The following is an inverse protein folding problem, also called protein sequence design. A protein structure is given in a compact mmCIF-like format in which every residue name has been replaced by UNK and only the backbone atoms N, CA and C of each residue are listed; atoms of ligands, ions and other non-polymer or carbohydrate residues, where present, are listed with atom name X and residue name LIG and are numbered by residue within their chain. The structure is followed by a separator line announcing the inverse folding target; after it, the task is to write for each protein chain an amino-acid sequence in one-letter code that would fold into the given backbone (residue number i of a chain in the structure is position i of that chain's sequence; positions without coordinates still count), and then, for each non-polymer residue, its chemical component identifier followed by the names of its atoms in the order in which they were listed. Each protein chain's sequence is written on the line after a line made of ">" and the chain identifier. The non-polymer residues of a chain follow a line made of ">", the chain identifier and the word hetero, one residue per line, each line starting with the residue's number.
data_IF_906159639403
#
_entry.id   IF_906159639403
#
_cell.length_a   1.000
_cell.length_b   1.000
_cell.length_c   1.000
_cell.angle_alpha   90.00
_cell.angle_beta   90.00
_cell.angle_gamma   90.00
#
_symmetry.space_group_name_H-M   'P 1'
#
loop_
_entity.id
_entity.type
_entity.pdbx_description
1 polymer ?
#
# COMPACT_ATOMS: atom_id res chain seq x y z
N UNK A 1 50.36 4.81 -41.12
CA UNK A 1 50.19 6.06 -40.26
C UNK A 1 48.94 6.01 -38.95
N UNK A 2 49.66 5.39 -37.58
CA UNK A 2 48.48 4.94 -36.66
C UNK A 2 48.34 6.35 -35.97
N UNK A 3 47.24 6.40 -35.96
CA UNK A 3 46.53 7.70 -34.75
C UNK A 3 45.93 6.96 -33.64
N UNK A 4 46.86 7.20 -32.34
CA UNK A 4 46.34 6.55 -30.81
C UNK A 4 45.38 8.05 -30.16
N UNK A 5 44.21 7.11 -30.64
CA UNK A 5 43.17 8.10 -29.59
C UNK A 5 43.36 7.52 -28.26
N UNK A 6 43.89 8.78 -27.20
CA UNK A 6 43.99 8.92 -25.82
C UNK A 6 42.54 9.11 -25.45
N UNK A 7 41.79 7.99 -25.28
CA UNK A 7 40.42 8.66 -24.05
C UNK A 7 40.83 8.72 -22.54
N UNK A 8 40.18 9.80 -22.57
CA UNK A 8 40.67 9.79 -20.60
C UNK A 8 39.46 10.41 -20.33
N UNK A 9 39.53 8.82 -19.17
CA UNK A 9 38.40 8.84 -18.42
C UNK A 9 38.40 9.59 -17.06
N UNK A 10 37.30 10.73 -17.54
CA UNK A 10 37.04 11.52 -16.50
C UNK A 10 36.05 11.24 -15.82
N UNK A 11 36.50 10.79 -14.14
CA UNK A 11 35.96 9.72 -13.00
C UNK A 11 34.95 11.40 -12.62
N UNK A 12 33.70 11.80 -12.58
CA UNK A 12 33.16 12.67 -11.87
C UNK A 12 32.80 11.63 -10.57
N UNK A 13 33.86 11.84 -9.15
CA UNK A 13 33.64 11.80 -8.30
C UNK A 13 32.54 12.04 -7.56
N UNK A 14 31.38 11.53 -7.63
CA UNK A 14 30.31 12.49 -7.05
C UNK A 14 30.37 12.13 -5.76
N UNK A 15 31.16 13.75 -4.65
CA UNK A 15 31.26 13.19 -3.88
C UNK A 15 29.67 13.76 -2.92
N UNK A 16 29.22 12.39 -2.37
CA UNK A 16 28.25 12.06 -1.62
C UNK A 16 28.23 12.95 -0.14
N UNK A 17 28.29 14.47 -0.36
CA UNK A 17 28.21 15.16 0.60
C UNK A 17 26.77 14.64 1.75
N UNK A 18 27.19 13.58 2.95
CA UNK A 18 26.50 13.30 3.95
C UNK A 18 25.46 14.27 4.01
N UNK A 19 24.47 14.90 3.63
CA UNK A 19 23.60 15.50 4.20
C UNK A 19 22.63 14.92 4.76
N UNK A 20 22.09 15.23 6.18
CA UNK A 20 20.91 15.00 6.78
C UNK A 20 19.68 14.17 5.53
N UNK A 21 18.85 13.23 5.62
CA UNK A 21 18.03 13.02 4.35
C UNK A 21 16.69 13.81 5.24
N UNK A 22 16.08 14.17 4.08
CA UNK A 22 14.71 14.59 4.78
C UNK A 22 13.61 13.75 4.10
N UNK A 23 12.13 14.13 5.08
CA UNK A 23 11.30 12.67 4.82
C UNK A 23 10.86 13.35 3.17
N UNK A 24 10.86 14.28 2.29
CA UNK A 24 10.17 14.28 1.31
C UNK A 24 11.20 13.79 0.11
N UNK A 25 12.91 13.82 0.45
CA UNK A 25 13.52 12.62 -0.05
C UNK A 25 13.46 11.58 0.12
N UNK A 26 13.40 10.86 1.09
CA UNK A 26 13.28 9.83 1.60
C UNK A 26 11.81 8.97 0.74
N UNK A 27 10.55 9.74 0.86
CA UNK A 27 9.11 9.38 0.13
C UNK A 27 9.36 9.30 -1.46
N UNK A 28 10.32 9.84 -1.79
CA UNK A 28 10.46 10.55 -3.66
C UNK A 28 11.52 9.16 -3.44
N UNK A 29 12.26 9.04 -2.78
CA UNK A 29 13.18 7.71 -3.64
C UNK A 29 11.94 6.69 -3.43
N UNK A 30 11.53 6.12 -1.98
CA UNK A 30 10.74 5.11 -2.17
C UNK A 30 9.49 5.25 -2.70
N UNK A 31 8.78 6.29 -3.22
CA UNK A 31 7.92 5.93 -4.93
C UNK A 31 8.80 5.35 -6.26
N UNK A 32 10.17 5.70 -6.09
CA UNK A 32 10.75 4.71 -7.41
C UNK A 32 10.85 2.88 -7.04
N UNK A 33 11.14 2.74 -5.51
CA UNK A 33 11.86 1.86 -5.19
C UNK A 33 10.72 0.89 -4.32
N UNK A 34 9.77 1.42 -3.78
CA UNK A 34 9.01 0.70 -3.03
C UNK A 34 8.22 -0.98 -3.75
N UNK A 35 8.52 -1.79 -3.21
CA UNK A 35 8.01 -2.71 -4.18
C UNK A 35 6.41 -3.09 -4.28
N UNK A 36 5.80 -2.94 -2.99
CA UNK A 36 4.05 -2.73 -2.62
C UNK A 36 3.60 -1.64 -4.24
N UNK A 37 4.09 -0.12 -4.12
CA UNK A 37 4.03 0.49 -4.98
C UNK A 37 4.15 0.19 -6.25
N UNK A 38 5.05 -0.88 -6.71
CA UNK A 38 5.66 -0.89 -8.09
C UNK A 38 4.42 -2.18 -8.45
N UNK A 39 4.35 -2.88 -7.51
CA UNK A 39 3.38 -3.94 -7.98
C UNK A 39 2.11 -3.43 -8.28
N UNK A 40 1.91 -2.50 -7.11
CA UNK A 40 -0.19 -2.08 -7.38
C UNK A 40 0.03 -1.30 -9.14
N UNK A 41 1.40 -0.77 -9.33
CA UNK A 41 1.42 -0.14 -10.93
C UNK A 41 1.07 -0.96 -11.57
N UNK A 42 1.79 -2.24 -11.49
CA UNK A 42 2.20 -3.39 -12.43
C UNK A 42 0.62 -3.88 -12.80
N UNK A 43 0.04 -3.82 -11.91
CA UNK A 43 -1.15 -4.92 -11.77
C UNK A 43 -2.32 -3.91 -12.29
N UNK A 44 -1.98 -2.60 -12.45
CA UNK A 44 -2.85 -1.42 -13.00
C UNK A 44 -2.60 -1.21 -14.37
N UNK A 45 -1.63 -1.34 -14.54
CA UNK A 45 -0.99 -1.24 -16.10
C UNK A 45 -1.54 -2.81 -16.72
N UNK A 46 -1.35 -3.68 -16.26
CA UNK A 46 -1.92 -4.82 -16.56
C UNK A 46 -3.54 -4.82 -16.49
N UNK A 47 -4.29 -3.96 -15.81
CA UNK A 47 -5.55 -4.26 -15.67
C UNK A 47 -6.50 -3.35 -17.17
N UNK A 48 -5.74 -1.97 -17.67
CA UNK A 48 -5.45 -1.20 -18.91
C UNK A 48 -5.45 -2.19 -19.89
N UNK A 49 -4.32 -2.91 -19.92
CA UNK A 49 -4.06 -3.84 -20.96
C UNK A 49 -5.03 -4.93 -21.62
N UNK A 50 -5.52 -5.45 -20.68
CA UNK A 50 -6.84 -6.21 -20.31
C UNK A 50 -8.00 -5.47 -21.43
N UNK A 51 -8.75 -4.28 -20.99
CA UNK A 51 -8.90 -4.11 -22.47
C UNK A 51 -8.94 -4.42 -23.59
N UNK A 52 -7.28 -4.13 -24.08
CA UNK A 52 -7.42 -4.38 -25.46
C UNK A 52 -7.84 -5.73 -25.93
N UNK A 53 -7.23 -6.62 -24.95
CA UNK A 53 -7.48 -8.12 -25.18
C UNK A 53 -9.09 -8.52 -25.34
N UNK A 54 -9.85 -7.67 -24.50
CA UNK A 54 -11.54 -7.57 -24.20
C UNK A 54 -12.08 -7.07 -25.77
N UNK A 55 -11.77 -6.06 -26.37
CA UNK A 55 -11.57 -5.49 -27.23
C UNK A 55 -11.37 -6.50 -28.59
N UNK A 56 -10.98 -6.99 -28.28
CA UNK A 56 -9.87 -8.32 -29.28
C UNK A 56 -10.98 -9.09 -30.02
N UNK A 57 -12.21 -9.42 -28.96
CA UNK A 57 -12.99 -10.56 -29.32
C UNK A 57 -14.21 -9.74 -30.22
N UNK A 58 -14.21 -8.48 -30.73
CA UNK A 58 -14.63 -7.87 -31.62
C UNK A 58 -14.23 -7.38 -33.21
N UNK A 59 -13.00 -8.24 -32.85
CA UNK A 59 -11.94 -8.12 -34.01
C UNK A 59 -12.00 -9.37 -34.78
N UNK A 60 -11.39 -9.51 -36.12
CA UNK A 60 -11.24 -11.46 -37.01
C UNK A 60 -10.19 -11.95 -35.80
N UNK A 61 -10.28 -13.09 -35.92
CA UNK A 61 -9.53 -14.02 -34.96
C UNK A 61 -9.21 -15.16 -36.39
N UNK A 62 -8.19 -15.03 -36.71
CA UNK A 62 -7.63 -16.09 -37.93
C UNK A 62 -6.46 -17.09 -37.10
N UNK A 63 -7.10 -18.53 -37.73
CA UNK A 63 -6.60 -19.80 -36.63
C UNK A 63 -6.16 -20.78 -38.05
N UNK A 64 -4.84 -21.24 -37.56
CA UNK A 64 -4.40 -22.25 -39.00
C UNK A 64 -4.81 -23.49 -37.70
N UNK A 65 -5.22 -24.14 -38.59
CA UNK A 65 -5.56 -25.94 -38.44
C UNK A 65 -5.19 -27.23 -38.97
N UNK A 66 -4.22 -27.60 -38.63
CA UNK A 66 -3.79 -29.20 -39.42
C UNK A 66 -4.34 -30.23 -38.11
N UNK A 67 -4.69 -31.29 -39.13
CA UNK A 67 -5.45 -32.85 -38.77
C UNK A 67 -4.93 -33.63 -38.75
N UNK A 68 -5.22 -34.56 -38.48
CA UNK A 68 -4.53 -35.99 -39.17
C UNK A 68 -5.55 -37.00 -38.89
N UNK A 69 -6.64 -37.96 -39.23
CA UNK A 69 -7.43 -39.09 -38.13
C UNK A 69 -7.39 -40.20 -39.75
N UNK A 70 -7.45 -41.22 -38.27
CA UNK A 70 -7.19 -42.51 -38.99
C UNK A 70 -8.80 -43.10 -38.47
N UNK A 71 -9.66 -43.62 -39.56
CA UNK A 71 -11.12 -43.95 -39.08
C UNK A 71 -10.75 -45.63 -39.88
N UNK A 72 -10.94 -46.41 -39.31
CA UNK A 72 -11.26 -47.66 -39.14
C UNK A 72 -12.92 -48.00 -38.95
N UNK A 73 -13.95 -48.86 -39.75
CA UNK A 73 -15.06 -49.38 -39.82
C UNK A 73 -15.77 -50.17 -40.39
N UNK A 74 -16.48 -50.60 -39.55
CA UNK A 74 -17.34 -52.35 -40.22
C UNK A 74 -18.03 -52.24 -41.19
N UNK A 75 -18.38 -51.01 -41.99
CA UNK A 75 -19.03 -50.38 -43.33
C UNK A 75 -18.76 -51.15 -44.31
N UNK A 76 -19.55 -51.85 -45.08
CA UNK A 76 -19.25 -53.13 -46.17
C UNK A 76 -18.12 -52.37 -47.26
N UNK A 77 -18.55 -51.26 -47.54
CA UNK A 77 -17.59 -50.32 -48.56
C UNK A 77 -16.49 -49.20 -48.34
N UNK A 78 -16.19 -49.35 -46.70
CA UNK A 78 -14.92 -48.57 -46.49
C UNK A 78 -14.59 -49.39 -44.96
N UNK A 79 -13.40 -49.57 -44.88
CA UNK A 79 -13.06 -51.10 -44.22
C UNK A 79 -12.14 -49.43 -43.39
N UNK A 80 -11.13 -48.80 -43.88
CA UNK A 80 -10.02 -47.63 -43.67
C UNK A 80 -10.07 -46.52 -44.32
N UNK A 81 -10.16 -45.48 -43.55
CA UNK A 81 -9.83 -44.62 -44.28
C UNK A 81 -8.61 -43.31 -43.46
N UNK A 82 -7.63 -43.26 -44.03
CA UNK A 82 -6.66 -42.22 -43.00
C UNK A 82 -7.17 -40.84 -44.38
N UNK A 83 -6.75 -39.43 -43.47
CA UNK A 83 -7.16 -38.39 -43.81
C UNK A 83 -6.14 -37.33 -42.87
N UNK A 84 -5.33 -36.51 -43.82
CA UNK A 84 -4.44 -35.30 -43.59
C UNK A 84 -5.09 -34.46 -43.80
N UNK A 85 -5.28 -33.25 -42.74
CA UNK A 85 -5.65 -31.63 -43.82
C UNK A 85 -4.84 -30.34 -43.06
N UNK A 86 -5.08 -29.19 -44.05
CA UNK A 86 -4.98 -28.55 -43.14
C UNK A 86 -6.16 -26.99 -43.46
N UNK A 87 -6.27 -26.30 -42.70
CA UNK A 87 -7.36 -24.98 -42.94
C UNK A 87 -6.60 -24.28 -42.41
N UNK A 88 -7.41 -22.62 -42.82
CA UNK A 88 -7.08 -21.59 -42.16
C UNK A 88 -8.57 -21.14 -41.95
N UNK A 89 -8.90 -21.02 -41.18
CA UNK A 89 -10.53 -20.28 -40.64
C UNK A 89 -10.08 -18.42 -40.02
N UNK A 90 -11.08 -17.79 -40.61
CA UNK A 90 -11.43 -16.75 -40.00
C UNK A 90 -12.76 -17.01 -38.81
N UNK A 91 -13.26 -16.20 -38.21
CA UNK A 91 -13.94 -15.87 -37.33
C UNK A 91 -14.39 -14.27 -36.88
N UNK A 92 -15.33 -13.78 -37.32
CA UNK A 92 -15.76 -12.26 -36.88
C UNK A 92 -16.88 -12.16 -35.72
N UNK A 93 -17.04 -11.97 -34.74
CA UNK A 93 -18.44 -11.24 -34.59
C UNK A 93 -18.56 -9.99 -35.41
N UNK A 94 -20.07 -9.89 -35.76
CA UNK A 94 -20.41 -8.95 -36.37
C UNK A 94 -21.26 -7.64 -35.56
N UNK A 95 -22.51 -8.38 -34.82
CA UNK A 95 -22.97 -8.48 -34.04
C UNK A 95 -23.27 -9.45 -32.23
N UNK A 96 -22.65 -9.15 -31.15
CA UNK A 96 -22.80 -9.41 -30.08
C UNK A 96 -22.80 -8.44 -28.81
N UNK A 97 -23.52 -8.13 -28.17
CA UNK A 97 -24.15 -6.95 -27.20
C UNK A 97 -23.25 -7.35 -26.30
N UNK A 98 -23.22 -8.59 -25.80
CA UNK A 98 -22.56 -9.55 -24.51
C UNK A 98 -20.71 -8.77 -24.83
N UNK A 99 -20.01 -8.26 -25.89
CA UNK A 99 -18.64 -8.47 -26.21
C UNK A 99 -18.59 -6.75 -25.98
N UNK A 100 -19.33 -6.00 -26.06
CA UNK A 100 -19.68 -4.81 -25.70
C UNK A 100 -19.13 -4.64 -24.12
N UNK A 101 -20.38 -4.83 -23.42
CA UNK A 101 -20.38 -4.83 -22.27
C UNK A 101 -19.82 -5.49 -21.46
N UNK A 102 -19.05 -6.55 -21.88
CA UNK A 102 -18.03 -6.73 -21.39
C UNK A 102 -16.56 -5.76 -21.61
N UNK A 103 -16.56 -5.27 -22.56
CA UNK A 103 -15.72 -4.21 -22.78
C UNK A 103 -15.76 -2.69 -21.90
N UNK A 104 -17.04 -2.90 -21.97
CA UNK A 104 -17.04 -1.25 -20.73
C UNK A 104 -17.09 -1.93 -19.08
N UNK A 105 -17.39 -3.16 -18.79
CA UNK A 105 -17.29 -3.37 -17.44
C UNK A 105 -15.20 -3.38 -17.18
N UNK A 106 -14.68 -4.27 -18.61
CA UNK A 106 -13.49 -4.50 -18.33
C UNK A 106 -12.49 -2.78 -17.78
N UNK A 107 -13.07 -2.28 -19.07
CA UNK A 107 -12.66 -0.47 -18.80
C UNK A 107 -12.92 0.11 -17.26
N UNK A 108 -14.21 -0.48 -16.80
CA UNK A 108 -14.32 0.11 -15.07
C UNK A 108 -13.67 -0.67 -14.34
N UNK A 109 -13.39 -2.05 -14.47
CA UNK A 109 -12.47 -2.48 -13.82
C UNK A 109 -11.02 -2.04 -13.75
N UNK A 110 -10.51 -1.59 -14.82
CA UNK A 110 -9.56 -0.97 -15.35
C UNK A 110 -9.38 0.37 -14.24
N UNK A 111 -10.34 1.08 -14.67
CA UNK A 111 -10.53 2.41 -13.71
C UNK A 111 -10.59 1.59 -11.67
N UNK A 112 -10.74 0.67 -11.55
CA UNK A 112 -10.66 0.31 -10.54
C UNK A 112 -9.63 0.24 -9.91
N UNK A 113 -8.61 -0.93 -10.39
CA UNK A 113 -7.34 -0.54 -10.70
C UNK A 113 -5.97 0.28 -9.89
N UNK A 114 -7.12 1.39 -11.35
CA UNK A 114 -6.24 3.29 -11.27
C UNK A 114 -6.78 3.49 -9.33
N UNK A 115 -7.67 3.54 -9.16
CA UNK A 115 -7.96 3.85 -7.37
C UNK A 115 -7.09 3.14 -6.48
N UNK A 116 -7.27 1.90 -7.17
CA UNK A 116 -6.80 0.84 -5.99
C UNK A 116 -4.93 1.07 -6.13
N UNK A 117 -4.35 1.95 -7.39
CA UNK A 117 -3.00 2.34 -7.16
C UNK A 117 -3.00 3.80 -6.47
N UNK A 118 -4.16 4.56 -6.36
CA UNK A 118 -3.74 5.82 -6.08
C UNK A 118 -3.97 5.88 -4.27
N UNK A 119 -4.44 4.83 -4.02
CA UNK A 119 -4.67 4.13 -2.41
C UNK A 119 -3.40 4.07 -2.06
N UNK A 120 -2.50 3.08 -2.91
CA UNK A 120 -1.20 2.59 -2.67
C UNK A 120 -0.45 3.79 -2.86
N UNK A 121 -0.43 4.67 -3.56
CA UNK A 121 0.12 6.23 -3.02
C UNK A 121 -0.43 6.68 -1.91
N UNK A 122 -1.43 6.96 -1.25
CA UNK A 122 -1.66 7.48 -0.33
C UNK A 122 -1.01 6.34 0.76
N UNK A 123 -1.27 5.39 1.03
CA UNK A 123 -0.72 4.17 2.05
C UNK A 123 1.00 4.97 1.98
N UNK A 124 1.55 5.23 0.53
CA UNK A 124 3.37 4.78 1.06
C UNK A 124 3.24 6.19 1.51
N UNK A 125 2.61 7.43 1.18
CA UNK A 125 3.24 8.77 1.85
C UNK A 125 2.92 8.38 3.82
N UNK A 126 1.48 7.66 4.13
CA UNK A 126 2.01 7.60 5.41
C UNK A 126 2.55 6.13 6.03
N UNK A 127 3.24 5.12 5.73
CA UNK A 127 4.09 4.36 5.30
C UNK A 127 5.81 4.65 5.61
N UNK A 128 5.99 6.08 4.98
CA UNK A 128 7.44 6.52 4.64
C UNK A 128 7.37 7.51 5.93
N UNK A 129 5.98 8.78 6.36
CA UNK A 129 5.60 9.08 7.85
C UNK A 129 6.31 8.42 8.66
N UNK A 130 5.60 7.30 8.88
CA UNK A 130 5.31 6.30 10.61
C UNK A 130 6.93 5.63 10.24
N UNK A 131 7.83 5.20 9.26
CA UNK A 131 8.63 4.58 9.31
C UNK A 131 10.04 6.22 9.60
N UNK A 132 9.61 7.23 9.21
CA UNK A 132 10.73 8.41 9.25
C UNK A 132 10.35 8.56 10.96
N UNK A 133 9.09 9.18 11.02
CA UNK A 133 9.06 9.37 12.78
C UNK A 133 9.14 8.67 13.57
N UNK A 134 9.01 7.20 12.94
CA UNK A 134 9.58 5.72 13.93
C UNK A 134 11.14 6.06 14.42
N UNK A 135 12.25 6.56 13.66
CA UNK A 135 13.57 6.51 13.56
C UNK A 135 13.83 7.65 14.70
N UNK A 136 13.27 8.85 13.98
CA UNK A 136 13.02 10.26 15.06
C UNK A 136 12.72 9.78 16.52
N UNK A 137 11.55 9.59 16.66
CA UNK A 137 11.11 9.23 18.04
C UNK A 137 12.00 7.90 18.76
N UNK A 138 12.62 7.18 18.28
CA UNK A 138 13.80 6.23 18.61
C UNK A 138 14.92 7.02 19.12
N UNK A 139 15.59 7.77 18.03
CA UNK A 139 16.88 8.67 18.37
C UNK A 139 16.37 9.47 19.99
N UNK A 140 15.03 10.12 19.61
CA UNK A 140 14.46 11.16 20.76
C UNK A 140 14.80 10.21 22.49
N UNK A 141 14.35 9.30 22.23
CA UNK A 141 14.20 7.98 23.02
C UNK A 141 15.72 7.88 23.68
N UNK A 142 16.26 7.27 22.30
CA UNK A 142 17.92 7.29 22.98
C UNK A 142 18.78 8.07 23.70
N UNK A 143 18.46 9.53 23.03
CA UNK A 143 19.11 10.94 23.57
C UNK A 143 18.25 10.56 25.46
N UNK A 144 17.56 10.84 25.73
CA UNK A 144 16.57 10.46 27.01
C UNK A 144 17.30 9.97 27.82
N UNK A 145 17.42 8.63 27.30
CA UNK A 145 17.79 7.43 28.55
C UNK A 145 19.36 7.83 28.78
N UNK A 146 19.89 8.03 27.48
CA UNK A 146 21.38 8.52 28.07
C UNK A 146 21.53 9.38 28.44
N UNK A 147 20.90 10.60 28.67
CA UNK A 147 20.77 11.58 29.62
C UNK A 147 20.40 11.25 31.07
N UNK A 148 19.33 10.64 31.05
CA UNK A 148 18.99 9.57 32.29
C UNK A 148 20.26 8.55 33.19
N UNK A 149 21.10 8.10 31.73
CA UNK A 149 21.99 7.34 32.25
C UNK A 149 23.38 7.65 33.38
N UNK A 150 23.11 9.17 32.31
CA UNK A 150 24.59 9.96 32.68
C UNK A 150 24.06 10.58 34.12
N UNK A 151 22.56 11.27 34.39
CA UNK A 151 22.26 12.16 35.68
C UNK A 151 22.50 10.68 37.22
N UNK A 152 22.34 9.45 36.66
CA UNK A 152 21.97 8.61 37.54
C UNK A 152 23.64 8.37 38.06
N UNK A 153 24.36 8.21 36.57
CA UNK A 153 26.18 7.98 36.96
C UNK A 153 26.44 8.74 38.00
N UNK A 154 26.32 10.31 38.01
CA UNK A 154 26.33 11.06 38.68
C UNK A 154 25.90 11.29 40.35
N UNK A 155 24.93 10.74 40.26
CA UNK A 155 24.20 10.60 41.43
C UNK A 155 24.64 9.63 42.43
N UNK A 156 25.19 8.42 41.47
CA UNK A 156 25.68 6.97 41.80
C UNK A 156 27.42 7.75 42.67
N UNK A 157 27.99 8.12 41.85
CA UNK A 157 29.66 8.98 42.16
C UNK A 157 29.12 9.84 43.22
N UNK A 158 28.31 10.73 43.53
CA UNK A 158 27.97 11.68 44.80
C UNK A 158 27.79 10.71 45.81
N UNK A 159 26.61 9.70 46.09
CA UNK A 159 25.98 9.08 47.10
C UNK A 159 27.56 8.18 47.60
N UNK A 160 28.18 7.47 46.76
CA UNK A 160 29.39 6.97 47.59
C UNK A 160 30.28 7.83 47.73
N UNK A 161 30.90 8.98 47.14
CA UNK A 161 31.60 9.71 48.36
C UNK A 161 30.81 10.28 49.53
N UNK A 162 29.80 10.47 49.56
CA UNK A 162 29.03 11.11 50.57
C UNK A 162 29.07 9.61 51.67
N UNK A 163 28.78 8.24 51.19
CA UNK A 163 29.05 7.19 51.59
C UNK A 163 30.45 7.04 52.85
N UNK A 164 31.53 7.54 52.17
CA UNK A 164 32.79 7.33 52.04
C UNK A 164 33.81 8.47 53.61
N UNK A 165 32.69 9.32 53.53
CA UNK A 165 32.59 10.57 54.66
C UNK A 165 31.80 10.01 55.77
N UNK A 166 30.90 9.31 55.66
CA UNK A 166 30.38 8.85 56.67
C UNK A 166 28.65 9.80 56.97
N UNK A 167 28.21 10.22 55.86
CA UNK A 167 27.09 11.19 55.90
C UNK A 167 25.73 10.36 54.75
N UNK A 168 26.04 9.11 54.50
CA UNK A 168 24.84 8.28 54.25
C UNK A 168 25.38 7.07 54.17
N UNK A 169 23.88 6.10 54.53
CA UNK A 169 23.92 5.23 54.34
C UNK A 169 24.51 3.96 53.28
N UNK A 170 24.93 2.83 53.29
CA UNK A 170 25.12 1.84 52.14
C UNK A 170 24.58 1.86 51.62
N UNK A 171 23.21 1.46 52.18
CA UNK A 171 21.54 1.53 51.09
C UNK A 171 21.48 2.21 50.12
N UNK A 172 21.74 3.50 50.43
CA UNK A 172 21.70 4.61 49.39
C UNK A 172 22.28 4.64 48.83
N UNK A 173 23.67 4.11 48.69
CA UNK A 173 24.72 3.60 47.14
C UNK A 173 24.12 2.01 46.55
N UNK A 174 23.65 1.18 47.41
CA UNK A 174 23.31 -0.20 46.25
C UNK A 174 21.88 0.21 45.76
N UNK A 175 20.95 1.28 46.43
CA UNK A 175 20.05 2.04 45.59
C UNK A 175 20.16 2.68 44.49
N UNK A 176 21.44 3.81 44.70
CA UNK A 176 21.93 4.11 43.39
C UNK A 176 22.23 3.82 42.03
N UNK A 177 23.20 2.55 42.62
CA UNK A 177 23.64 1.60 41.77
C UNK A 177 22.92 1.04 41.33
N UNK A 178 21.60 0.16 41.92
CA UNK A 178 20.67 -0.41 40.88
C UNK A 178 19.68 0.33 40.03
N UNK A 179 19.98 2.04 40.19
CA UNK A 179 18.78 2.68 39.09
C UNK A 179 20.34 3.12 38.22
N UNK A 180 21.58 3.14 38.20
CA UNK A 180 22.40 2.92 36.94
C UNK A 180 22.11 2.10 36.35
N UNK A 181 22.39 0.90 36.53
CA UNK A 181 22.45 -0.69 36.01
C UNK A 181 21.15 -0.79 35.34
N UNK A 182 19.82 -0.18 35.92
CA UNK A 182 18.48 -0.11 35.12
C UNK A 182 18.73 0.93 33.99
N UNK A 183 18.88 1.89 34.27
CA UNK A 183 18.93 2.75 33.12
C UNK A 183 20.18 2.92 32.02
N UNK A 184 21.33 1.41 32.46
CA UNK A 184 22.22 0.80 31.42
C UNK A 184 21.92 -0.24 30.80
N UNK A 185 20.91 -0.75 31.27
CA UNK A 185 19.67 -1.83 30.45
C UNK A 185 18.98 -1.15 29.47
N UNK A 186 18.27 0.01 29.69
CA UNK A 186 17.30 0.73 28.77
C UNK A 186 18.11 1.19 27.61
N UNK A 187 19.55 1.96 27.93
CA UNK A 187 20.28 1.75 26.74
C UNK A 187 20.63 1.27 25.88
N UNK A 188 20.88 0.11 26.12
CA UNK A 188 21.15 -1.17 25.09
C UNK A 188 19.70 -1.21 24.16
N UNK A 189 18.98 -1.34 25.05
CA UNK A 189 17.57 -1.79 24.51
C UNK A 189 17.38 -0.31 23.27
N UNK A 190 17.23 0.54 24.01
CA UNK A 190 17.20 1.65 23.03
C UNK A 190 18.13 2.01 21.82
N UNK A 191 19.04 1.56 22.03
CA UNK A 191 20.14 1.60 20.83
C UNK A 191 19.70 0.20 19.86
N UNK A 192 18.83 -0.57 20.50
CA UNK A 192 18.35 -2.09 19.42
C UNK A 192 17.15 -1.29 18.54
N UNK A 193 16.49 -0.69 19.34
CA UNK A 193 14.79 -0.26 18.91
C UNK A 193 15.56 1.11 17.62
N UNK A 194 16.45 1.56 18.08
CA UNK A 194 17.00 2.43 16.89
C UNK A 194 17.65 2.17 15.62
N UNK A 195 18.26 0.79 15.78
CA UNK A 195 18.55 0.30 14.70
C UNK A 195 17.86 -0.61 13.78
N UNK A 196 17.29 -1.01 14.57
CA UNK A 196 15.78 -1.86 13.98
C UNK A 196 14.82 -0.87 13.53
N UNK A 197 14.85 0.33 14.08
CA UNK A 197 13.61 1.03 13.28
C UNK A 197 14.22 1.73 12.30
N UNK A 198 15.42 2.02 11.72
CA UNK A 198 16.31 2.18 10.34
C UNK A 198 16.07 1.22 9.11
N UNK A 199 15.66 -0.09 9.65
CA UNK A 199 15.78 -1.30 8.64
C UNK A 199 14.10 -1.10 8.10
N UNK A 200 13.34 -0.20 8.89
CA UNK A 200 12.18 0.15 8.52
C UNK A 200 11.74 1.25 7.31
N UNK A 201 12.90 1.89 7.52
CA UNK A 201 13.14 2.81 6.36
C UNK A 201 13.52 2.30 5.42
N UNK A 202 14.60 1.26 5.46
CA UNK A 202 15.42 0.52 4.26
C UNK A 202 14.27 -0.17 3.48
N UNK A 203 13.09 -0.85 4.47
CA UNK A 203 12.37 -1.70 3.63
C UNK A 203 11.40 -0.90 2.72
N UNK A 204 11.55 0.43 2.86
CA UNK A 204 10.45 0.67 1.93
C UNK A 204 10.96 1.53 0.59
N UNK A 205 12.61 1.77 0.56
CA UNK A 205 13.63 2.45 -0.33
C UNK A 205 14.85 1.51 -0.60
N UNK A 206 14.88 0.54 -0.03
CA UNK A 206 16.40 -0.37 -0.13
C UNK A 206 17.30 0.31 0.27
N UNK A 207 17.52 1.36 0.25
CA UNK A 207 18.75 2.13 1.31
C UNK A 207 19.09 2.38 2.33
N UNK A 208 20.03 2.59 2.60
CA UNK A 208 20.86 3.00 4.20
C UNK A 208 20.94 3.96 4.64
N UNK A 209 20.58 4.82 5.70
CA UNK A 209 20.62 5.69 6.18
C UNK A 209 21.24 6.40 7.83
N UNK A 210 21.51 7.39 7.19
CA UNK A 210 22.84 7.70 9.14
C UNK A 210 22.36 8.67 9.81
N UNK A 211 21.42 9.63 9.05
CA UNK A 211 21.29 10.97 10.07
C UNK A 211 19.86 11.45 8.78
N UNK A 212 18.85 11.34 10.06
CA UNK A 212 17.88 12.11 8.77
C UNK A 212 17.89 13.99 9.87
N UNK A 213 16.81 14.56 8.88
CA UNK A 213 16.17 15.66 9.66
C UNK A 213 15.95 15.77 10.87
N UNK A 214 15.53 16.24 11.90
CA UNK A 214 15.12 15.96 12.98
C UNK A 214 13.61 17.39 13.16
N UNK A 215 12.69 17.16 14.14
CA UNK A 215 12.06 17.92 14.25
C UNK A 215 12.38 19.30 14.60
N UNK A 216 11.63 20.63 14.61
CA UNK A 216 12.33 21.59 15.16
C UNK A 216 11.33 21.84 15.88
N UNK A 217 11.40 21.77 17.38
CA UNK A 217 10.23 21.87 18.38
C UNK A 217 10.47 23.08 18.76
N UNK A 218 10.94 23.92 18.59
CA UNK A 218 10.97 25.83 18.64
C UNK A 218 9.62 26.03 17.63
N UNK A 219 9.85 25.47 16.36
CA UNK A 219 8.68 26.18 15.84
C UNK A 219 7.11 25.62 15.65
N UNK A 220 7.62 24.21 16.19
CA UNK A 220 6.51 23.41 16.21
C UNK A 220 5.57 23.52 17.27
N UNK A 221 4.28 23.72 16.44
CA UNK A 221 2.86 24.19 17.49
C UNK A 221 1.85 23.71 17.05
N UNK A 222 0.76 22.97 17.62
CA UNK A 222 -0.15 21.92 17.50
C UNK A 222 -1.21 22.63 17.15
N UNK A 223 -1.49 23.30 15.72
CA UNK A 223 -2.71 23.90 15.33
C UNK A 223 -3.65 23.49 15.23
N UNK A 224 -5.07 23.47 15.55
CA UNK A 224 -6.50 23.37 16.15
C UNK A 224 -6.95 22.76 14.56
N UNK A 225 -7.47 22.06 14.26
CA UNK A 225 -8.47 22.02 12.52
C UNK A 225 -9.08 22.92 12.62
N UNK A 226 -8.82 23.85 11.44
CA UNK A 226 -9.28 25.06 11.06
C UNK A 226 -11.32 24.64 10.96
N UNK A 227 -11.47 24.02 10.52
CA UNK A 227 -13.14 22.97 9.91
C UNK A 227 -13.60 21.80 10.95
N UNK A 228 -14.81 21.95 11.48
CA UNK A 228 -15.41 21.16 11.43
C UNK A 228 -15.39 19.76 11.36
N UNK A 229 -15.69 18.48 11.68
CA UNK A 229 -15.72 17.23 11.48
C UNK A 229 -16.92 16.94 10.64
N UNK A 230 -17.71 18.12 10.34
CA UNK A 230 -18.76 17.73 9.27
C UNK A 230 -18.55 17.99 8.04
N UNK A 231 -17.44 19.07 7.74
CA UNK A 231 -16.46 19.81 6.72
C UNK A 231 -15.88 18.45 6.21
N UNK A 232 -15.55 17.85 7.23
CA UNK A 232 -13.99 17.17 6.80
C UNK A 232 -15.22 15.47 6.42
N UNK A 233 -16.50 15.50 6.83
CA UNK A 233 -17.28 14.32 6.54
C UNK A 233 -17.72 14.65 5.07
N UNK A 234 -18.02 15.96 4.49
CA UNK A 234 -18.32 16.05 3.18
C UNK A 234 -16.65 15.79 1.97
N UNK A 235 -15.60 16.26 2.66
CA UNK A 235 -14.81 16.29 2.04
C UNK A 235 -14.20 14.29 1.67
N UNK A 236 -14.64 13.60 2.63
CA UNK A 236 -14.72 12.25 2.82
C UNK A 236 -15.86 11.55 1.54
N UNK A 237 -16.93 12.33 2.02
CA UNK A 237 -17.82 11.76 0.71
C UNK A 237 -17.31 11.91 -0.43
N UNK A 238 -16.70 13.10 -0.97
CA UNK A 238 -16.70 12.99 -2.24
C UNK A 238 -15.35 12.54 -2.64
N UNK A 239 -13.69 12.80 -1.75
CA UNK A 239 -12.95 11.86 -2.13
C UNK A 239 -12.15 11.05 -1.69
N UNK A 240 -13.17 10.15 -0.62
CA UNK A 240 -12.22 9.03 -0.51
C UNK A 240 -12.85 8.31 -1.03
N UNK A 241 -11.07 7.48 -1.67
CA UNK A 241 -10.70 6.42 -2.25
C UNK A 241 -11.20 5.25 -2.02
N UNK A 242 -12.01 4.95 -1.01
CA UNK A 242 -12.37 3.11 -0.53
C UNK A 242 -14.15 3.28 -1.14
N UNK A 243 -14.45 4.74 -1.12
CA UNK A 243 -15.91 5.04 -1.20
C UNK A 243 -15.92 4.80 -3.00
N UNK A 244 -15.31 5.53 -3.71
CA UNK A 244 -14.82 5.51 -5.00
C UNK A 244 -15.22 3.91 -5.28
N UNK A 245 -14.21 3.50 -5.09
CA UNK A 245 -13.87 1.73 -5.46
C UNK A 245 -15.41 1.23 -5.39
N UNK A 246 -15.88 1.38 -4.45
CA UNK A 246 -17.44 0.22 -3.74
C UNK A 246 -18.44 1.55 -4.94
N UNK A 247 -18.24 2.42 -4.96
CA UNK A 247 -19.54 3.05 -6.49
C UNK A 247 -19.29 2.33 -7.59
N UNK A 248 -17.53 2.37 -8.13
CA UNK A 248 -17.76 1.21 -9.12
C UNK A 248 -17.96 0.25 -8.95
N UNK A 249 -17.95 -0.57 -8.02
CA UNK A 249 -18.37 -2.04 -7.98
C UNK A 249 -19.68 -2.40 -8.14
N UNK A 250 -20.25 -1.47 -7.32
CA UNK A 250 -21.55 -1.13 -7.51
C UNK A 250 -21.79 -1.32 -9.48
N UNK A 251 -21.69 -0.33 -9.94
CA UNK A 251 -21.99 0.60 -11.24
C UNK A 251 -21.12 -1.11 -12.28
N UNK A 252 -20.26 -1.67 -11.84
CA UNK A 252 -20.14 -3.05 -12.50
C UNK A 252 -21.18 -3.93 -12.07
N UNK A 253 -21.85 -4.09 -11.07
CA UNK A 253 -23.01 -5.20 -10.59
C UNK A 253 -23.73 -4.76 -11.43
N UNK A 254 -24.35 -3.53 -11.27
CA UNK A 254 -25.27 -3.23 -12.47
C UNK A 254 -25.45 -3.55 -13.59
N UNK A 255 -23.97 -3.05 -14.46
CA UNK A 255 -24.12 -3.63 -15.92
C UNK A 255 -23.73 -5.50 -16.13
N UNK A 256 -23.48 -5.70 -15.08
CA UNK A 256 -23.61 -7.37 -15.12
C UNK A 256 -25.23 -8.06 -15.43
N UNK A 257 -26.03 -7.05 -14.47
CA UNK A 257 -27.59 -7.46 -15.22
C UNK A 257 -27.51 -7.34 -16.53
N UNK A 258 -27.24 -6.07 -16.94
CA UNK A 258 -27.32 -6.14 -18.60
C UNK A 258 -26.75 -6.77 -18.98
N UNK A 259 -26.10 -7.41 -19.09
CA UNK A 259 -25.31 -8.40 -19.68
C UNK A 259 -25.45 -9.82 -19.59
N UNK A 260 -25.94 -10.24 -18.38
CA UNK A 260 -26.91 -11.48 -17.86
C UNK A 260 -28.00 -11.46 -18.61
N UNK A 261 -28.73 -10.45 -19.68
CA UNK A 261 -29.98 -9.94 -20.05
C UNK A 261 -29.52 -10.67 -21.60
N UNK A 262 -27.91 -10.06 -22.11
CA UNK A 262 -27.68 -10.95 -23.55
C UNK A 262 -28.00 -11.96 -23.39
N UNK A 263 -28.26 -12.74 -22.85
CA UNK A 263 -28.40 -14.46 -23.24
C UNK A 263 -29.91 -14.38 -24.12
N UNK A 264 -30.61 -13.43 -23.78
CA UNK A 264 -31.73 -13.65 -24.68
C UNK A 264 -31.34 -13.14 -26.46
N UNK A 265 -30.54 -12.32 -26.16
CA UNK A 265 -30.38 -11.66 -28.08
C UNK A 265 -29.91 -11.99 -28.47
N UNK A 266 -29.93 -11.97 -29.62
CA UNK A 266 -29.34 -12.59 -30.81
C UNK A 266 -27.67 -12.21 -31.02
N UNK A 267 -27.13 -13.34 -31.58
CA UNK A 267 -25.28 -13.23 -31.98
C UNK A 267 -25.72 -13.47 -33.28
N UNK A 268 -24.73 -12.55 -34.41
CA UNK A 268 -24.47 -12.61 -35.54
C UNK A 268 -23.02 -12.84 -35.70
N UNK A 269 -22.59 -13.90 -36.50
CA UNK A 269 -21.00 -13.81 -36.56
C UNK A 269 -20.66 -14.61 -38.35
N UNK A 270 -19.34 -14.26 -38.16
CA UNK A 270 -18.58 -14.23 -40.16
C UNK A 270 -17.93 -15.40 -39.96
N UNK A 271 -18.56 -16.10 -40.28
CA UNK A 271 -17.17 -17.18 -40.82
C UNK A 271 -16.60 -17.38 -42.31
N UNK A 272 -14.92 -17.77 -42.45
CA UNK A 272 -14.89 -18.12 -43.91
C UNK A 272 -13.89 -19.15 -43.10
N UNK A 273 -13.64 -20.23 -44.07
CA UNK A 273 -12.18 -21.02 -44.06
C UNK A 273 -12.09 -21.50 -45.63
N UNK A 274 -10.19 -21.85 -45.33
CA UNK A 274 -10.33 -22.21 -46.54
C UNK A 274 -9.21 -23.91 -45.98
N UNK A 275 -9.26 -24.67 -47.10
CA UNK A 275 -9.26 -26.08 -46.44
C UNK A 275 -8.65 -26.77 -47.30
N UNK A 276 -7.59 -28.14 -47.16
CA UNK A 276 -7.40 -28.98 -48.28
C UNK A 276 -6.57 -30.26 -46.97
N UNK A 277 -7.39 -31.14 -47.61
CA UNK A 277 -7.56 -32.30 -47.20
C UNK A 277 -7.36 -33.53 -48.28
N UNK A 278 -6.17 -34.38 -47.55
CA UNK A 278 -6.14 -35.84 -48.48
C UNK A 278 -6.58 -36.88 -47.59
N UNK A 279 -7.40 -37.68 -48.63
CA UNK A 279 -8.28 -38.83 -47.83
C UNK A 279 -7.51 -40.21 -48.70
N UNK A 280 -6.93 -40.89 -48.15
CA UNK A 280 -6.42 -42.54 -48.02
C UNK A 280 -7.79 -43.60 -48.27
N UNK A 281 -8.12 -44.22 -49.09
CA UNK A 281 -9.29 -45.44 -48.83
C UNK A 281 -8.91 -46.61 -48.88
N UNK A 282 -8.75 -47.47 -47.48
CA UNK A 282 -8.32 -48.72 -47.86
C UNK A 282 -9.27 -50.04 -48.12
N UNK A 283 -9.24 -51.04 -48.55
CA UNK A 283 -10.50 -51.75 -48.81
C UNK A 283 -11.66 -51.59 -48.99
N UNK A 284 -11.89 -50.28 -50.16
CA UNK A 284 -13.21 -50.23 -50.67
C UNK A 284 -13.67 -51.00 -52.21
N UNK A 285 -15.05 -51.10 -51.76
CA UNK A 285 -15.31 -51.16 -52.94
C UNK A 285 -15.80 -50.59 -53.92
N UNK A 286 -15.38 -50.76 -55.07
CA UNK A 286 -15.25 -49.72 -56.39
C UNK A 286 -16.19 -48.44 -56.66
N UNK A 287 -16.18 -47.73 -55.54
CA UNK A 287 -16.67 -46.23 -55.70
C UNK A 287 -15.80 -45.37 -55.09
N UNK A 288 -14.65 -45.44 -54.05
CA UNK A 288 -13.98 -44.35 -53.33
C UNK A 288 -12.73 -44.53 -53.83
N UNK A 289 -12.22 -42.95 -54.36
CA UNK A 289 -10.86 -42.73 -54.75
C UNK A 289 -9.82 -42.08 -53.61
N UNK A 290 -9.28 -42.20 -53.66
CA UNK A 290 -7.70 -41.57 -53.08
C UNK A 290 -7.90 -40.43 -53.96
N UNK A 291 -7.46 -38.71 -52.76
CA UNK A 291 -7.94 -37.70 -53.32
C UNK A 291 -7.50 -36.30 -52.34
N UNK A 292 -7.16 -35.64 -52.82
CA UNK A 292 -7.55 -34.13 -52.13
C UNK A 292 -8.38 -33.43 -52.78
N UNK A 293 -9.03 -32.78 -51.69
CA UNK A 293 -10.60 -31.89 -51.71
C UNK A 293 -9.70 -30.50 -51.05
N UNK A 294 -9.68 -30.05 -52.02
CA UNK A 294 -9.47 -28.25 -51.32
C UNK A 294 -11.10 -27.36 -51.45
N UNK A 295 -11.38 -27.37 -50.19
CA UNK A 295 -12.89 -26.20 -49.99
C UNK A 295 -12.25 -24.92 -49.45
N UNK A 296 -13.64 -24.15 -49.98
CA UNK A 296 -13.08 -22.39 -49.62
C UNK A 296 -15.02 -22.44 -49.21
N UNK A 297 -14.96 -22.06 -47.56
CA UNK A 297 -16.31 -21.53 -47.32
C UNK A 297 -16.27 -20.00 -46.55
N UNK A 298 -17.80 -19.42 -47.11
CA UNK A 298 -17.97 -18.17 -46.20
C UNK A 298 -19.27 -18.31 -45.83
N UNK A 299 -19.49 -17.55 -44.55
CA UNK A 299 -21.20 -17.86 -44.42
C UNK A 299 -21.37 -16.84 -43.12
N UNK A 300 -22.23 -16.37 -43.21
CA UNK A 300 -22.93 -15.48 -42.01
C UNK A 300 -23.80 -16.65 -40.70
N UNK A 301 -23.24 -16.59 -39.40
CA UNK A 301 -24.38 -17.25 -38.67
C UNK A 301 -25.05 -16.21 -37.96
N UNK A 302 -26.57 -16.59 -38.05
CA UNK A 302 -27.21 -16.17 -37.16
C UNK A 302 -27.59 -17.26 -35.99
N UNK A 303 -27.52 -16.91 -34.52
CA UNK A 303 -28.46 -17.38 -33.60
C UNK A 303 -29.34 -16.29 -32.85
N UNK A 304 -30.22 -17.29 -31.92
CA UNK A 304 -30.79 -16.27 -31.06
C UNK A 304 -31.79 -17.73 -30.33
N UNK A 305 -31.46 -17.74 -28.62
CA UNK A 305 -31.84 -18.92 -27.40
C UNK A 305 -33.30 -18.43 -27.83
N UNK A 306 -34.48 -19.12 -28.16
CA UNK A 306 -35.55 -19.13 -27.90
C UNK A 306 -36.09 -19.37 -26.24
N UNK A 307 -35.42 -20.33 -26.19
CA UNK A 307 -35.76 -21.13 -24.94
C UNK A 307 -34.58 -21.89 -24.09
N UNK A 308 -34.12 -21.38 -22.69
CA UNK A 308 -32.90 -22.60 -22.47
C UNK A 308 -33.00 -23.13 -21.40
N UNK A 309 -34.40 -23.14 -20.62
CA UNK A 309 -34.61 -24.08 -19.55
C UNK A 309 -35.07 -23.08 -18.28
N UNK A 310 -35.39 -21.90 -18.56
CA UNK A 310 -34.87 -21.08 -17.38
C UNK A 310 -33.67 -20.29 -16.92
N UNK A 311 -32.96 -20.54 -17.70
CA UNK A 311 -30.94 -20.13 -17.42
C UNK A 311 -30.55 -18.92 -17.03
N UNK A 312 -31.42 -18.49 -18.51
CA UNK A 312 -30.85 -17.01 -18.94
C UNK A 312 -31.86 -16.42 -17.23
N UNK A 313 -32.92 -16.44 -17.43
CA UNK A 313 -33.55 -15.70 -16.21
C UNK A 313 -33.00 -15.83 -14.70
N UNK A 314 -32.39 -17.10 -14.15
CA UNK A 314 -31.88 -17.52 -13.03
C UNK A 314 -30.28 -16.33 -12.99
N UNK A 315 -29.78 -16.46 -14.18
CA UNK A 315 -28.52 -15.71 -14.17
C UNK A 315 -28.84 -14.32 -13.79
N UNK A 316 -30.00 -13.16 -14.63
CA UNK A 316 -30.30 -11.78 -14.46
C UNK A 316 -30.85 -12.07 -12.73
N UNK A 317 -31.42 -12.94 -12.33
CA UNK A 317 -31.61 -13.07 -10.67
C UNK A 317 -30.32 -12.81 -10.06
N UNK A 318 -29.56 -13.83 -10.30
CA UNK A 318 -28.32 -14.00 -9.53
C UNK A 318 -27.33 -12.32 -9.66
N UNK A 319 -27.79 -11.84 -10.95
CA UNK A 319 -27.00 -10.50 -11.26
C UNK A 319 -27.92 -9.14 -10.41
N UNK A 320 -28.87 -9.55 -10.25
CA UNK A 320 -29.56 -8.73 -9.68
C UNK A 320 -29.62 -8.52 -7.99
N UNK A 321 -29.59 -10.30 -7.54
CA UNK A 321 -28.67 -9.90 -5.89
C UNK A 321 -27.14 -9.87 -5.88
N UNK A 322 -26.68 -9.99 -6.76
CA UNK A 322 -25.18 -9.24 -6.85
C UNK A 322 -25.25 -7.56 -6.50
N UNK A 323 -26.02 -7.31 -7.17
CA UNK A 323 -26.32 -5.95 -7.30
C UNK A 323 -26.70 -5.26 -5.87
N UNK A 324 -27.74 -5.94 -5.38
CA UNK A 324 -28.26 -5.80 -4.24
C UNK A 324 -26.86 -6.13 -3.07
N UNK A 325 -26.27 -7.05 -3.07
CA UNK A 325 -24.45 -6.90 -2.39
C UNK A 325 -24.05 -6.26 -2.28
N UNK A 326 -23.99 -5.67 -3.31
CA UNK A 326 -22.68 -4.33 -4.08
C UNK A 326 -23.16 -3.20 -3.35
N UNK A 327 -24.47 -2.70 -3.42
CA UNK A 327 -25.05 -1.91 -2.79
C UNK A 327 -25.38 -1.62 -1.16
N UNK A 328 -25.21 -2.93 -0.28
CA UNK A 328 -24.99 -3.28 0.62
C UNK A 328 -23.48 -2.93 0.97
N UNK A 329 -22.36 -3.64 0.57
CA UNK A 329 -21.50 -2.85 0.28
C UNK A 329 -20.60 -1.89 0.36
N UNK A 330 -21.33 -0.66 -0.20
CA UNK A 330 -21.15 0.49 -0.31
C UNK A 330 -21.62 1.65 0.66
N UNK A 331 -23.13 1.05 0.99
CA UNK A 331 -23.04 1.40 2.48
C UNK A 331 -22.39 1.00 3.73
N UNK A 332 -22.07 0.02 3.82
CA UNK A 332 -21.44 -0.46 4.52
C UNK A 332 -19.77 0.42 5.01
N UNK A 333 -18.91 0.43 3.42
CA UNK A 333 -18.10 1.43 3.85
C UNK A 333 -18.76 2.49 3.70
N UNK A 334 -19.30 3.13 3.36
CA UNK A 334 -19.35 4.64 3.79
C UNK A 334 -19.84 4.74 5.45
N UNK A 335 -20.66 3.91 5.85
CA UNK A 335 -20.60 3.85 7.67
C UNK A 335 -19.55 4.23 8.43
N UNK A 336 -18.34 2.51 7.84
CA UNK A 336 -17.40 2.88 8.04
C UNK A 336 -16.17 4.16 7.90
N UNK A 337 -16.40 4.49 6.87
CA UNK A 337 -15.62 5.51 6.53
C UNK A 337 -16.13 6.95 7.16
N UNK A 338 -17.60 7.09 7.52
CA UNK A 338 -18.00 7.87 8.74
C UNK A 338 -17.85 7.71 10.18
N UNK A 339 -17.46 6.38 10.98
CA UNK A 339 -17.08 6.64 11.83
C UNK A 339 -15.24 6.12 11.94
N UNK A 340 -14.36 6.49 10.97
CA UNK A 340 -13.05 6.32 10.86
C UNK A 340 -12.99 7.51 10.38
N UNK A 341 -13.39 8.74 9.84
CA UNK A 341 -13.68 10.22 9.65
C UNK A 341 -13.76 10.63 11.51
N UNK A 342 -15.00 10.25 12.33
CA UNK A 342 -15.24 11.04 13.07
C UNK A 342 -14.29 10.52 14.34
N UNK A 343 -13.19 9.37 14.50
CA UNK A 343 -12.67 8.93 15.16
C UNK A 343 -11.51 9.57 14.79
N UNK A 344 -11.15 10.06 13.41
CA UNK A 344 -9.77 10.54 12.96
C UNK A 344 -9.47 12.04 13.20
N UNK A 345 -10.91 12.65 13.43
CA UNK A 345 -10.86 13.90 13.58
C UNK A 345 -10.77 13.88 15.45
N UNK A 346 -11.90 13.66 16.05
CA UNK A 346 -10.95 13.12 17.73
C UNK A 346 -9.85 12.69 18.22
N UNK A 347 -9.22 12.09 17.33
CA UNK A 347 -7.54 11.74 17.80
C UNK A 347 -6.96 12.70 17.10
N UNK A 348 -7.15 13.68 16.91
CA UNK A 348 -6.40 15.09 16.27
C UNK A 348 -6.54 16.07 17.23
N UNK A 349 -7.55 16.09 17.54
CA UNK A 349 -8.81 17.07 18.55
C UNK A 349 -7.55 16.77 19.94
N UNK A 350 -7.79 14.86 20.57
CA UNK A 350 -6.80 14.59 21.47
C UNK A 350 -5.09 14.68 21.36
N UNK A 351 -4.39 14.82 20.16
CA UNK A 351 -3.03 14.72 20.23
C UNK A 351 -2.69 15.89 20.56
N UNK A 352 -3.68 17.06 19.77
CA UNK A 352 -3.41 18.18 20.27
C UNK A 352 -3.38 18.68 21.96
N UNK A 353 -4.34 18.34 22.65
CA UNK A 353 -4.60 18.28 23.81
C UNK A 353 -3.39 17.72 24.62
N UNK A 354 -2.99 16.57 24.11
CA UNK A 354 -1.94 15.95 24.84
C UNK A 354 -0.53 16.23 24.66
N UNK A 355 -0.09 17.27 23.31
CA UNK A 355 1.06 17.66 23.06
C UNK A 355 1.36 18.63 24.34
N UNK A 356 0.05 20.04 24.82
CA UNK A 356 -0.10 20.57 25.51
C UNK A 356 0.14 20.09 27.11
N UNK A 357 -0.30 19.15 27.38
CA UNK A 357 0.03 18.36 28.66
C UNK A 357 0.81 17.75 29.02
N UNK A 358 1.79 17.14 28.24
CA UNK A 358 2.78 16.90 28.24
C UNK A 358 3.79 17.84 28.19
N UNK A 359 3.39 19.09 27.72
CA UNK A 359 4.63 19.83 27.53
C UNK A 359 4.51 20.62 28.57
N UNK A 360 3.37 20.77 29.09
CA UNK A 360 3.06 21.59 30.71
C UNK A 360 3.95 20.52 31.91
N UNK A 361 3.50 18.85 31.37
CA UNK A 361 4.18 17.82 32.82
C UNK A 361 5.54 17.96 32.71
N UNK A 362 6.57 18.08 31.60
CA UNK A 362 8.00 18.78 31.24
C UNK A 362 8.41 19.77 32.21
N UNK A 363 7.75 20.74 32.34
CA UNK A 363 7.53 21.93 33.23
C UNK A 363 7.42 21.28 34.70
N UNK A 364 6.17 20.94 34.94
CA UNK A 364 6.43 20.50 36.45
C UNK A 364 6.91 19.52 36.55
N UNK A 365 8.18 18.58 36.41
CA UNK A 365 8.41 17.56 36.25
C UNK A 365 10.22 18.16 36.71
N UNK A 366 10.73 18.87 35.63
CA UNK A 366 11.63 20.09 35.69
C UNK A 366 11.59 20.58 37.09
N UNK A 367 10.77 21.41 37.61
CA UNK A 367 10.91 21.95 39.28
C UNK A 367 10.79 21.01 40.08
N UNK A 368 9.65 19.85 39.94
CA UNK A 368 9.80 18.65 40.98
C UNK A 368 11.16 18.43 41.42
N UNK A 369 12.20 18.57 39.92
CA UNK A 369 13.68 17.40 40.47
C UNK A 369 14.23 18.53 40.99
N UNK A 370 14.41 20.21 40.33
CA UNK A 370 14.55 20.81 41.41
C UNK A 370 14.83 21.44 42.60
N UNK A 371 13.24 21.12 43.24
CA UNK A 371 12.92 21.25 44.84
C UNK A 371 13.59 20.02 45.20
N UNK A 372 13.42 18.48 44.66
CA UNK A 372 13.79 17.61 45.44
C UNK A 372 15.27 17.19 45.63
N UNK A 373 16.14 17.48 44.52
CA UNK A 373 17.51 18.04 45.09
C UNK A 373 17.71 18.83 45.98
N UNK A 374 17.17 20.01 45.74
CA UNK A 374 17.63 20.73 47.02
C UNK A 374 17.05 20.26 48.59
N UNK A 375 16.29 19.53 48.59
CA UNK A 375 15.13 18.93 49.15
C UNK A 375 16.62 17.82 50.43
N UNK A 376 17.14 16.75 49.29
CA UNK A 376 18.38 16.00 49.53
C UNK A 376 19.23 16.65 49.78
N UNK A 377 19.93 17.82 49.67
CA UNK A 377 21.15 18.45 49.40
C UNK A 377 20.94 18.99 51.01
N UNK A 378 19.87 19.12 52.12
CA UNK A 378 19.76 19.42 53.16
C UNK A 378 19.18 18.30 53.79
N UNK A 379 19.07 17.05 53.35
CA UNK A 379 18.68 15.81 54.04
C UNK A 379 17.49 15.72 54.26
N UNK A 380 16.43 16.75 53.76
CA UNK A 380 14.79 16.62 53.92
C UNK A 380 13.97 15.64 52.93
N UNK A 381 15.03 14.71 51.88
CA UNK A 381 14.07 13.87 51.04
C UNK A 381 15.52 13.21 50.92
N UNK A 382 14.83 12.20 50.63
CA UNK A 382 15.73 10.44 50.52
C UNK A 382 16.42 9.97 48.72
N UNK A 383 17.40 9.86 48.93
CA UNK A 383 17.85 9.39 47.60
C UNK A 383 16.67 8.62 46.59
N UNK A 384 16.08 7.36 46.98
CA UNK A 384 14.92 7.36 46.69
C UNK A 384 13.81 8.19 45.88
N UNK A 385 13.38 9.51 46.32
CA UNK A 385 12.89 10.53 45.84
C UNK A 385 13.86 11.36 44.49
N UNK A 386 14.72 11.81 44.77
CA UNK A 386 15.63 12.11 43.61
C UNK A 386 16.18 11.29 42.35
N UNK A 387 16.35 10.06 42.77
CA UNK A 387 16.23 9.02 41.62
C UNK A 387 15.08 9.13 41.11
N UNK A 388 13.67 8.79 41.54
CA UNK A 388 12.64 9.42 40.66
C UNK A 388 12.00 10.27 39.75
N UNK A 389 12.18 11.33 40.98
CA UNK A 389 12.07 12.90 40.73
C UNK A 389 13.09 12.74 39.11
N UNK A 390 14.30 12.57 39.20
CA UNK A 390 14.86 12.06 37.44
C UNK A 390 14.16 11.80 36.95
N UNK A 391 14.10 10.32 36.95
CA UNK A 391 12.95 9.29 36.05
C UNK A 391 12.01 9.87 35.64
N UNK A 392 11.49 10.35 36.04
CA UNK A 392 10.08 11.15 35.49
C UNK A 392 9.88 12.73 34.81
N UNK A 393 11.22 13.15 35.20
CA UNK A 393 11.49 14.46 34.20
C UNK A 393 12.42 13.31 32.96
N UNK A 394 12.67 12.70 32.35
CA UNK A 394 13.21 12.10 31.53
C UNK A 394 12.10 11.26 30.46
N UNK A 395 11.57 10.88 31.66
CA UNK A 395 9.53 10.08 31.05
C UNK A 395 8.84 10.80 30.84
N UNK A 396 8.73 12.45 31.20
CA UNK A 396 8.12 13.60 30.57
C UNK A 396 8.48 13.57 29.02
N UNK A 397 9.72 14.06 29.18
CA UNK A 397 10.27 14.25 28.08
C UNK A 397 10.18 13.65 26.60
N UNK A 398 10.42 11.90 27.03
CA UNK A 398 10.46 11.26 25.85
C UNK A 398 8.70 10.99 25.59
N UNK A 399 7.26 11.05 26.54
CA UNK A 399 6.13 11.44 26.38
C UNK A 399 5.93 12.46 25.45
N UNK A 400 6.26 13.98 25.76
CA UNK A 400 6.08 15.01 25.35
C UNK A 400 6.69 14.80 23.58
N UNK A 401 7.88 14.14 23.23
CA UNK A 401 8.36 14.32 21.91
C UNK A 401 7.36 13.02 21.14
N UNK A 402 7.16 12.14 21.43
CA UNK A 402 6.10 10.77 20.97
C UNK A 402 4.91 11.54 20.97
N UNK A 403 4.19 12.15 21.78
CA UNK A 403 2.78 13.13 20.94
C UNK A 403 3.45 13.89 20.39
N UNK A 404 4.23 14.34 19.72
CA UNK A 404 4.65 15.49 18.99
C UNK A 404 4.35 14.73 17.76
N UNK A 405 5.46 13.18 17.58
CA UNK A 405 5.08 12.61 16.19
C UNK A 405 4.15 12.22 15.97
N UNK A 406 3.14 11.67 17.13
CA UNK A 406 2.12 11.26 17.08
C UNK A 406 0.79 11.84 16.28
N UNK A 407 1.24 13.43 16.73
CA UNK A 407 0.11 14.61 16.70
C UNK A 407 0.13 14.50 14.87
N UNK A 408 1.47 14.81 14.52
CA UNK A 408 1.82 14.90 12.88
C UNK A 408 1.23 13.71 11.95
N UNK A 409 1.31 12.12 12.66
CA UNK A 409 0.57 10.98 11.80
C UNK A 409 -0.88 11.04 12.07
N UNK A 410 -1.13 11.48 13.27
CA UNK A 410 -2.81 11.38 13.20
C UNK A 410 -3.57 12.65 12.43
N UNK A 411 -2.73 13.67 12.12
CA UNK A 411 -3.33 14.39 11.26
C UNK A 411 -2.89 14.20 9.48
N UNK A 412 -1.90 13.33 8.94
CA UNK A 412 -1.85 12.86 8.05
C UNK A 412 -2.98 11.84 7.65
N UNK A 413 -2.92 10.71 8.70
CA UNK A 413 -4.62 9.72 8.70
C UNK A 413 -5.67 10.57 8.73
N UNK A 414 -5.75 11.37 9.16
CA UNK A 414 -7.39 12.10 9.10
C UNK A 414 -7.36 12.69 7.82
N UNK A 415 -6.30 13.33 7.03
CA UNK A 415 -6.30 13.53 5.81
C UNK A 415 -6.54 12.86 4.82
N UNK A 416 -5.45 11.46 4.85
CA UNK A 416 -6.14 10.06 4.20
C UNK A 416 -7.89 9.60 4.36
N UNK A 417 -7.89 9.52 5.22
CA UNK A 417 -9.82 9.29 5.74
C UNK A 417 -10.53 10.12 4.70
N UNK A 418 -10.40 11.25 4.66
CA UNK A 418 -10.79 12.69 4.09
C UNK A 418 -10.63 12.75 2.29
N UNK A 419 -9.74 11.26 2.21
CA UNK A 419 -9.22 10.92 0.29
C UNK A 419 -8.02 12.47 0.02
N UNK A 420 -8.00 13.28 1.09
CA UNK A 420 -7.47 14.68 0.34
C UNK A 420 -5.42 14.37 0.53
N UNK A 421 -5.22 13.26 0.84
CA UNK A 421 -3.53 12.97 1.43
C UNK A 421 -2.92 13.42 0.60
N UNK A 422 -1.80 14.20 0.15
CA UNK A 422 -1.36 14.59 -1.42
C UNK A 422 0.57 14.72 -0.51
N UNK A 423 1.27 14.49 -1.39
CA UNK A 423 2.98 14.88 -1.11
C UNK A 423 2.88 15.99 -0.76
N UNK A 424 2.06 17.10 -0.90
CA UNK A 424 2.51 18.30 -1.08
C UNK A 424 1.88 18.70 0.75
N UNK A 425 1.04 17.42 1.39
CA UNK A 425 0.94 17.14 3.20
C UNK A 425 2.92 17.01 3.51
N UNK A 426 3.68 16.31 2.82
CA UNK A 426 4.79 15.66 3.13
C UNK A 426 5.46 17.16 3.46
N UNK A 427 5.30 17.80 2.00
CA UNK A 427 6.21 19.20 1.76
C UNK A 427 5.96 20.01 2.95
N UNK A 428 5.06 20.14 3.57
CA UNK A 428 4.31 20.97 4.36
C UNK A 428 4.49 20.59 6.17
N UNK A 429 4.75 19.48 6.03
CA UNK A 429 5.28 18.96 7.37
C UNK A 429 7.15 18.83 7.01
N UNK A 430 7.44 18.51 6.11
CA UNK A 430 8.89 18.82 5.92
C UNK A 430 9.74 20.16 6.30
N UNK A 431 8.72 21.16 6.12
CA UNK A 431 9.21 22.51 5.94
C UNK A 431 9.25 22.92 8.08
N UNK A 432 8.72 22.06 8.54
CA UNK A 432 8.69 21.69 9.93
C UNK A 432 9.90 21.49 10.94
N UNK A 433 10.87 20.60 9.92
CA UNK A 433 12.13 20.10 10.21
C UNK A 433 13.18 21.01 10.29
N UNK A 434 14.53 20.06 10.76
CA UNK A 434 15.64 21.38 10.75
C UNK A 434 16.73 20.22 10.48
N UNK A 435 17.85 20.76 10.07
CA UNK A 435 19.07 19.76 10.03
C UNK A 435 19.06 19.19 11.00
N UNK A 436 19.01 17.97 11.40
CA UNK A 436 19.88 16.69 12.16
C UNK A 436 21.23 16.59 12.34
#
# INVERSE_FOLDING_TARGET
>A
MKMRFLSALVIFGLSNAASAENLLDIYRQAQGKDPQLQQAKAQRDAAFEKINETDAANLPQINLGADANYLKTNQNDVKTAGSAGASIGLSQSLFRRSNWLNSDITAKQATQSDVNYNLEQQSLILRTANAYFAVLSAKDTLEYVKANQEALKRQLEETQQRYNVGMTAITDVHEAQAAYDLATADVITAENNLTNSYEGLRQLTGSEYKTLDVLDTQRFSPAALSDGSDVWMKRAEDGNLSLNLQRINKDIAKQQIDLAKTGHEPTVDLTASLGSTYTDYKNTGASYEDGTLNSANVGVQFNMPLYSGGAIDSRVKQAQFNFVAASESLEQTYRSVQADLYRGYNDVTAAIGSVNAYQQSVVSAESALTATRAGYEVGTRTIVDLLDATRNLYSAKQMLSAARYNFILKQLQLKQIAGTLQEQDLVDVNSGLAKG
#
